data_IF_800172762093
#
_entry.id   IF_800172762093
#
_cell.length_a   1.000
_cell.length_b   1.000
_cell.length_c   1.000
_cell.angle_alpha   90.00
_cell.angle_beta   90.00
_cell.angle_gamma   90.00
#
_symmetry.space_group_name_H-M   'P 1'
#
loop_
_entity.id
_entity.type
_entity.pdbx_description
1 polymer ?
#
# COMPACT_ATOMS: atom_id res chain seq x y z
N UNK A 1 25.73 -4.54 -4.23
CA UNK A 1 24.98 -3.06 -4.69
C UNK A 1 23.52 -3.02 -4.20
N UNK A 2 23.23 -1.91 -3.51
CA UNK A 2 22.16 -1.52 -3.37
C UNK A 2 21.21 -1.43 -4.55
N UNK A 3 20.24 -1.91 -4.56
CA UNK A 3 19.10 -1.94 -5.52
C UNK A 3 18.37 -0.76 -5.13
N UNK A 4 19.04 0.67 -6.32
CA UNK A 4 17.65 1.88 -6.18
C UNK A 4 16.14 2.03 -6.24
N UNK A 5 15.83 0.92 -5.41
CA UNK A 5 14.48 0.82 -5.89
C UNK A 5 13.63 2.07 -5.55
N UNK A 6 12.98 2.23 -6.82
CA UNK A 6 11.17 3.59 -6.62
C UNK A 6 10.03 2.64 -5.78
N UNK A 7 9.70 3.21 -4.47
CA UNK A 7 9.01 2.67 -4.13
C UNK A 7 7.69 3.95 -4.21
N UNK A 8 6.42 3.60 -4.04
CA UNK A 8 5.48 4.04 -3.82
C UNK A 8 4.55 3.51 -2.70
N UNK A 9 3.79 4.08 -1.51
CA UNK A 9 3.14 4.13 -0.55
C UNK A 9 2.16 4.50 -0.63
N UNK A 10 0.94 4.00 -0.90
CA UNK A 10 -0.43 4.49 -1.32
C UNK A 10 -1.49 4.59 0.12
N UNK A 11 -1.82 5.38 1.02
CA UNK A 11 -2.51 5.21 1.89
C UNK A 11 -3.92 6.76 2.27
N UNK A 12 -4.92 6.03 2.65
CA UNK A 12 -5.61 6.94 2.53
C UNK A 12 -5.74 8.01 3.05
N UNK A 13 -4.96 8.61 4.22
CA UNK A 13 -5.16 9.21 5.13
C UNK A 13 -3.53 9.05 5.79
N UNK A 14 -2.48 10.21 6.03
CA UNK A 14 -1.22 10.10 6.66
C UNK A 14 -1.72 10.78 8.00
N UNK A 15 -2.33 9.73 9.21
CA UNK A 15 -2.71 10.41 10.44
C UNK A 15 -1.33 9.70 11.37
N UNK A 16 -1.99 9.44 12.49
CA UNK A 16 -1.12 9.08 13.69
C UNK A 16 -1.53 7.47 13.92
N UNK A 17 -2.02 6.93 13.17
CA UNK A 17 -2.80 5.40 13.70
C UNK A 17 -1.28 4.70 13.54
N UNK A 18 -1.52 3.43 13.37
CA UNK A 18 -0.20 2.31 13.51
C UNK A 18 0.13 2.46 11.66
N UNK A 19 -0.81 2.03 10.99
CA UNK A 19 -0.52 2.12 9.62
C UNK A 19 0.31 3.28 9.02
N UNK A 20 -0.76 4.01 9.51
CA UNK A 20 0.44 5.38 8.87
C UNK A 20 1.26 6.11 9.47
N UNK A 21 1.91 5.83 10.49
CA UNK A 21 3.13 6.01 11.23
C UNK A 21 3.95 4.84 10.96
N UNK A 22 3.59 3.42 10.41
CA UNK A 22 4.65 2.61 9.39
C UNK A 22 4.60 2.81 8.35
N UNK A 23 3.72 3.66 7.62
CA UNK A 23 4.11 4.47 5.83
C UNK A 23 5.20 5.31 6.22
N UNK A 24 5.22 6.09 6.92
CA UNK A 24 5.97 7.33 7.13
C UNK A 24 7.74 6.73 8.03
N UNK A 25 7.37 6.19 8.86
CA UNK A 25 8.74 5.14 9.08
C UNK A 25 9.48 4.41 8.07
N UNK A 26 8.68 3.65 6.93
CA UNK A 26 9.35 3.33 5.87
C UNK A 26 9.99 3.78 5.01
N UNK A 27 8.98 4.88 4.64
CA UNK A 27 9.12 5.79 3.80
C UNK A 27 10.85 6.63 3.97
N UNK A 28 10.84 6.69 4.96
CA UNK A 28 12.24 7.31 5.70
C UNK A 28 13.25 6.53 5.78
N UNK A 29 12.98 5.17 6.09
CA UNK A 29 14.27 4.53 6.29
C UNK A 29 14.20 3.74 4.76
N UNK A 30 13.42 3.91 3.80
CA UNK A 30 13.96 3.51 2.36
C UNK A 30 14.72 4.66 1.93
N UNK A 31 14.63 5.30 2.32
CA UNK A 31 15.45 6.92 1.58
C UNK A 31 17.02 6.69 2.59
N UNK A 32 16.80 6.71 3.84
CA UNK A 32 18.83 6.43 3.97
C UNK A 32 18.64 4.79 3.58
N UNK A 33 18.32 4.01 2.77
CA UNK A 33 19.07 2.97 2.26
C UNK A 33 18.91 3.12 0.43
N UNK A 34 19.11 4.86 -0.07
CA UNK A 34 19.33 5.02 -0.83
C UNK A 34 18.39 4.80 -2.33
N UNK A 35 17.18 4.11 -1.74
CA UNK A 35 15.86 3.98 -2.24
C UNK A 35 15.10 4.97 -2.38
N UNK A 36 13.98 5.50 -3.75
CA UNK A 36 13.50 7.01 -3.64
C UNK A 36 11.96 6.80 -3.08
N UNK A 37 11.71 7.22 -2.45
CA UNK A 37 10.27 7.16 -2.09
C UNK A 37 9.20 7.78 -1.91
N UNK A 38 8.27 7.61 -2.49
CA UNK A 38 6.83 8.56 -2.64
C UNK A 38 5.42 8.00 -1.76
N UNK A 39 5.18 8.97 -1.08
CA UNK A 39 3.82 8.88 -0.20
C UNK A 39 2.23 9.29 -1.34
N UNK A 40 1.53 8.71 -1.15
CA UNK A 40 0.43 9.07 -2.23
C UNK A 40 -0.52 9.07 -0.63
N UNK A 41 -1.63 10.08 -0.80
CA UNK A 41 -2.51 10.12 0.16
C UNK A 41 -3.07 11.28 0.11
N UNK A 42 -4.53 10.98 1.05
CA UNK A 42 -5.41 12.56 0.35
C UNK A 42 -5.30 13.46 1.23
N UNK A 43 -4.18 13.03 2.42
CA UNK A 43 -3.66 14.03 3.37
C UNK A 43 -3.23 13.95 5.08
N UNK A 44 -2.86 14.89 6.05
CA UNK A 44 -3.48 13.51 7.21
C UNK A 44 -1.82 15.01 8.14
N UNK A 45 -2.34 15.14 9.63
CA UNK A 45 -1.00 15.70 10.40
C UNK A 45 0.16 14.73 10.15
N UNK A 46 0.69 14.13 9.81
CA UNK A 46 2.16 13.43 9.44
C UNK A 46 2.66 13.91 8.23
N UNK A 47 2.03 14.55 7.43
CA UNK A 47 2.69 15.18 6.35
C UNK A 47 3.54 16.38 6.71
N UNK A 48 3.43 17.28 7.82
CA UNK A 48 3.66 18.19 8.25
C UNK A 48 5.31 17.47 8.60
N UNK A 49 5.63 16.60 9.44
CA UNK A 49 6.82 15.73 9.63
C UNK A 49 7.83 15.36 8.75
N UNK A 50 6.80 15.17 7.38
CA UNK A 50 7.87 14.53 6.21
C UNK A 50 8.78 15.23 5.92
N UNK A 51 10.00 14.52 5.67
CA UNK A 51 11.07 15.12 5.12
C UNK A 51 11.16 15.56 3.70
N UNK A 52 10.51 16.47 3.05
CA UNK A 52 10.17 16.51 1.68
C UNK A 52 11.26 16.82 0.61
N UNK A 53 12.52 17.21 1.63
CA UNK A 53 13.94 16.80 0.38
C UNK A 53 14.10 15.21 0.13
N UNK A 54 13.86 14.27 0.78
CA UNK A 54 13.79 13.24 0.61
C UNK A 54 13.09 12.33 0.26
N UNK A 55 11.57 12.48 0.67
CA UNK A 55 9.97 11.87 0.37
C UNK A 55 9.37 12.60 -0.47
N UNK A 56 8.70 11.78 -1.51
CA UNK A 56 7.64 12.77 -2.14
C UNK A 56 6.49 12.82 -1.40
N UNK A 57 5.31 13.41 -0.80
CA UNK A 57 4.19 13.44 -0.67
C UNK A 57 3.35 14.30 -1.77
N UNK A 58 2.61 13.66 -2.42
CA UNK A 58 1.49 13.72 -3.21
C UNK A 58 0.30 13.56 -2.86
N UNK A 59 -0.41 14.76 -3.20
CA UNK A 59 -2.11 14.29 -2.73
C UNK A 59 -2.84 14.17 -3.77
N UNK A 60 -4.06 12.82 -3.45
CA UNK A 60 -4.74 12.38 -4.51
C UNK A 60 -5.83 12.05 -3.32
N UNK A 61 -7.31 11.80 -4.10
CA UNK A 61 -8.33 11.59 -2.48
C UNK A 61 -8.32 9.86 -2.91
N UNK A 62 -7.47 9.16 -2.62
CA UNK A 62 -7.28 7.70 -2.83
C UNK A 62 -8.09 7.17 -1.57
N UNK A 63 -8.87 8.02 -0.61
CA UNK A 63 -9.36 7.65 0.79
C UNK A 63 -11.01 7.14 -0.34
N UNK A 64 -11.28 7.65 -1.27
CA UNK A 64 -12.93 7.92 -2.01
C UNK A 64 -13.22 6.39 -2.27
N UNK A 65 -14.18 5.53 -2.35
CA UNK A 65 -14.33 4.70 -2.82
C UNK A 65 -15.18 4.33 -3.93
N UNK A 66 -15.93 5.34 -4.15
CA UNK A 66 -17.09 5.55 -6.05
C UNK A 66 -15.91 5.40 -7.14
N UNK A 67 -16.91 4.93 -7.96
CA UNK A 67 -16.45 3.83 -8.98
C UNK A 67 -15.50 5.01 -9.69
N UNK A 68 -16.12 6.21 -10.00
CA UNK A 68 -15.54 7.14 -10.58
C UNK A 68 -14.11 7.99 -9.92
N UNK A 69 -14.14 8.02 -8.53
CA UNK A 69 -12.81 7.91 -8.02
C UNK A 69 -12.19 6.97 -7.84
N UNK A 70 -12.19 5.75 -8.22
CA UNK A 70 -11.32 4.39 -8.38
C UNK A 70 -10.69 4.64 -10.01
N UNK A 71 -11.35 4.70 -10.88
CA UNK A 71 -11.31 5.06 -11.74
C UNK A 71 -10.21 6.62 -12.02
N UNK A 72 -10.10 7.32 -11.67
CA UNK A 72 -9.59 8.91 -11.52
C UNK A 72 -8.15 8.29 -10.82
N UNK A 73 -8.43 7.65 -9.82
CA UNK A 73 -7.18 7.19 -8.84
C UNK A 73 -6.61 6.65 -10.05
N UNK A 74 -7.04 5.46 -10.54
CA UNK A 74 -6.31 4.76 -11.14
C UNK A 74 -5.19 5.15 -12.64
N UNK A 75 -6.13 6.24 -12.95
CA UNK A 75 -5.40 6.98 -14.66
C UNK A 75 -4.43 7.69 -13.80
N UNK A 76 -4.18 8.61 -12.64
CA UNK A 76 -3.51 9.43 -12.16
C UNK A 76 -2.18 8.90 -11.29
N UNK A 77 -2.60 7.22 -10.82
CA UNK A 77 -1.84 6.15 -10.15
C UNK A 77 -0.85 6.13 -11.37
N UNK A 78 -1.13 5.44 -12.82
CA UNK A 78 -0.30 5.16 -13.77
C UNK A 78 0.84 6.17 -14.37
N UNK A 79 -0.06 7.49 -14.40
CA UNK A 79 0.76 8.67 -14.68
C UNK A 79 2.01 8.84 -14.21
N UNK A 80 1.87 8.70 -12.68
CA UNK A 80 2.55 9.05 -11.46
C UNK A 80 3.56 7.66 -11.46
N UNK A 81 3.62 6.57 -11.97
CA UNK A 81 4.01 5.63 -11.94
C UNK A 81 5.28 5.80 -13.06
N UNK A 82 4.48 6.15 -14.23
CA UNK A 82 5.52 6.46 -15.16
C UNK A 82 6.54 7.59 -15.08
N UNK A 83 6.20 8.59 -14.49
CA UNK A 83 6.77 9.94 -14.06
C UNK A 83 7.90 9.85 -13.24
N UNK A 84 7.54 9.18 -12.09
CA UNK A 84 8.76 8.76 -10.76
C UNK A 84 9.37 7.39 -11.37
N UNK A 85 8.97 6.60 -12.50
CA UNK A 85 9.89 5.14 -12.72
C UNK A 85 9.59 4.43 -11.73
N UNK A 86 7.99 4.45 -11.08
CA UNK A 86 8.03 3.80 -9.90
C UNK A 86 8.51 2.21 -10.15
N UNK A 87 9.19 1.38 -9.09
CA UNK A 87 9.24 0.19 -9.28
C UNK A 87 7.83 -0.59 -8.66
N UNK A 88 8.18 -0.41 -7.43
CA UNK A 88 7.12 -0.79 -6.57
C UNK A 88 5.85 0.26 -6.31
N UNK A 89 4.67 -0.50 -6.36
CA UNK A 89 3.25 0.14 -5.36
C UNK A 89 3.10 -1.20 -4.20
N UNK A 90 2.81 0.11 -2.87
CA UNK A 90 2.67 -0.56 -1.92
C UNK A 90 0.99 -0.05 -1.58
N UNK A 91 -0.15 -0.55 -1.53
CA UNK A 91 -1.25 -0.40 -1.07
C UNK A 91 -1.21 -1.05 0.49
N UNK A 92 -1.45 0.43 1.44
CA UNK A 92 -1.33 0.46 2.45
C UNK A 92 -2.71 0.13 3.53
N UNK A 93 -3.56 0.18 2.41
CA UNK A 93 -5.34 0.01 2.81
C UNK A 93 -6.46 -0.78 1.49
N UNK A 94 -7.36 -0.95 1.99
CA UNK A 94 -8.37 -1.47 0.98
C UNK A 94 -9.12 -0.63 0.41
N UNK A 95 -8.85 1.01 0.42
CA UNK A 95 -9.46 1.99 -0.04
C UNK A 95 -8.91 2.32 -1.56
N UNK A 96 -7.24 2.53 -1.06
CA UNK A 96 -6.96 2.57 -2.74
C UNK A 96 -6.45 1.20 -3.05
N UNK A 97 -6.68 0.30 -2.69
CA UNK A 97 -6.05 -0.89 -3.07
C UNK A 97 -6.53 -1.56 -4.56
N UNK A 98 -8.20 -1.08 -4.81
CA UNK A 98 -8.44 -1.59 -6.45
C UNK A 98 -7.85 -0.51 -7.35
N UNK A 99 -7.35 0.79 -7.25
CA UNK A 99 -6.71 1.54 -8.03
C UNK A 99 -5.76 1.09 -7.94
N UNK A 100 -4.55 0.70 -7.59
CA UNK A 100 -3.26 0.37 -6.58
C UNK A 100 -3.06 -1.19 -8.05
N UNK A 101 -3.45 -1.93 -7.73
CA UNK A 101 -4.06 -3.05 -8.71
C UNK A 101 -4.33 -2.64 -10.08
N UNK A 102 -4.93 -2.12 -10.62
CA UNK A 102 -5.20 -1.88 -11.63
C UNK A 102 -4.04 -1.22 -12.93
N UNK A 103 -3.81 -0.27 -12.04
CA UNK A 103 -2.75 0.68 -12.26
C UNK A 103 -1.38 -0.13 -12.20
N UNK A 104 -1.07 -0.96 -11.42
CA UNK A 104 0.37 -1.76 -11.46
C UNK A 104 -0.13 -2.83 -12.40
N UNK A 105 -1.04 -3.46 -12.82
CA UNK A 105 -1.52 -4.36 -13.78
C UNK A 105 -1.52 -3.85 -14.97
N UNK A 106 -2.14 -2.67 -15.50
CA UNK A 106 -1.48 -2.03 -16.76
C UNK A 106 0.34 -1.68 -17.06
N UNK A 107 0.80 -1.02 -15.80
CA UNK A 107 2.33 -0.49 -15.85
C UNK A 107 3.39 -1.95 -15.80
N UNK A 108 2.62 -2.76 -15.69
CA UNK A 108 3.62 -4.16 -14.85
C UNK A 108 4.14 -3.59 -14.00
N UNK A 109 4.03 -3.06 -13.23
CA UNK A 109 4.70 -2.87 -11.96
C UNK A 109 4.23 -3.89 -10.80
N UNK A 110 5.65 -3.87 -9.72
CA UNK A 110 5.42 -5.07 -8.46
C UNK A 110 3.90 -4.60 -7.59
N UNK A 111 3.17 -4.81 -7.38
CA UNK A 111 2.20 -4.50 -6.19
C UNK A 111 2.55 -5.43 -5.01
N UNK A 112 2.73 -4.65 -3.94
CA UNK A 112 2.12 -5.17 -2.60
C UNK A 112 1.16 -4.80 -1.88
N UNK A 113 0.83 -5.47 -0.59
CA UNK A 113 -0.18 -4.70 0.33
C UNK A 113 0.13 -5.46 1.64
N UNK A 114 -0.34 -4.60 2.50
CA UNK A 114 -0.17 -4.78 3.70
C UNK A 114 -1.31 -4.85 4.62
N UNK A 115 -1.70 -5.97 5.32
CA UNK A 115 -2.67 -5.81 6.00
C UNK A 115 -2.38 -5.53 7.91
N UNK A 116 -3.20 -4.05 8.19
CA UNK A 116 -2.56 -3.71 9.35
C UNK A 116 -4.21 -4.15 10.35
N UNK A 117 -4.81 -5.14 10.10
CA UNK A 117 -6.05 -5.77 10.90
C UNK A 117 -6.56 -6.31 9.87
N UNK A 118 -7.81 -7.20 10.73
CA UNK A 118 -8.87 -7.87 10.32
C UNK A 118 -9.93 -7.42 9.52
N UNK A 119 -10.10 -7.48 8.10
CA UNK A 119 -11.15 -7.36 7.09
C UNK A 119 -12.07 -8.15 7.06
N UNK A 120 -12.87 -7.33 8.53
CA UNK A 120 -14.61 -8.43 8.52
C UNK A 120 -15.72 -7.65 7.06
N UNK A 121 -16.35 -9.20 7.01
CA UNK A 121 -17.35 -8.60 5.96
C UNK A 121 -18.22 -9.21 6.22
N UNK A 122 -19.69 -8.19 6.07
CA UNK A 122 -20.86 -9.27 6.37
C UNK A 122 -21.99 -10.13 4.89
N UNK A 123 -20.95 -9.58 4.08
CA UNK A 123 -21.45 -10.52 2.75
C UNK A 123 -20.49 -11.24 1.21
N UNK A 124 -21.12 -11.42 0.65
CA UNK A 124 -20.41 -11.79 -0.36
C UNK A 124 -19.39 -10.96 -1.40
N UNK A 125 -20.16 -9.53 -1.64
CA UNK A 125 -19.59 -8.56 -2.29
C UNK A 125 -18.32 -7.53 -1.58
N UNK A 126 -18.81 -7.90 0.04
CA UNK A 126 -17.72 -7.12 1.09
C UNK A 126 -16.35 -7.93 0.64
N UNK A 127 -16.64 -8.78 1.04
CA UNK A 127 -15.52 -9.69 0.93
C UNK A 127 -14.42 -9.98 -0.18
N UNK A 128 -14.96 -10.19 -1.47
CA UNK A 128 -14.67 -9.56 -2.86
C UNK A 128 -14.15 -8.35 -2.48
N UNK A 129 -15.01 -7.29 -2.69
CA UNK A 129 -14.01 -5.79 -2.30
C UNK A 129 -12.50 -6.38 -1.35
N UNK A 130 -12.66 -6.74 0.04
CA UNK A 130 -11.26 -6.69 0.38
C UNK A 130 -10.56 -7.80 -0.32
N UNK A 131 -10.72 -8.31 -1.44
CA UNK A 131 -10.31 -9.70 -1.80
C UNK A 131 -8.87 -9.07 -2.29
N UNK A 132 -8.89 -7.84 -3.22
CA UNK A 132 -8.05 -6.96 -3.69
C UNK A 132 -6.61 -6.97 -2.95
N UNK A 133 -6.84 -7.18 -1.75
CA UNK A 133 -5.18 -7.21 -1.01
C UNK A 133 -4.84 -8.50 -0.90
N UNK A 134 -5.11 -9.37 -1.63
CA UNK A 134 -4.49 -10.56 -1.44
C UNK A 134 -4.11 -11.08 -3.06
N UNK A 135 -4.72 -9.99 -3.79
CA UNK A 135 -4.33 -10.03 -5.72
C UNK A 135 -2.56 -9.65 -6.21
N UNK A 136 -1.98 -9.04 -4.69
CA UNK A 136 -0.21 -8.67 -4.64
C UNK A 136 0.40 -9.70 -4.90
N UNK A 137 1.64 -9.45 -5.56
CA UNK A 137 2.54 -10.22 -5.61
C UNK A 137 3.42 -10.46 -4.26
N UNK A 138 3.07 -9.83 -3.46
CA UNK A 138 3.22 -10.11 -1.48
C UNK A 138 2.40 -8.95 -0.83
N UNK A 139 1.73 -10.46 -0.16
CA UNK A 139 1.09 -9.92 0.84
C UNK A 139 1.82 -9.66 2.06
N UNK A 140 1.77 -8.75 2.71
CA UNK A 140 2.19 -8.59 4.43
C UNK A 140 0.79 -8.56 5.60
N UNK A 141 1.38 -9.80 6.55
CA UNK A 141 0.40 -9.80 8.00
C UNK A 141 1.50 -9.16 8.73
N UNK A 142 1.04 -7.76 9.78
CA UNK A 142 1.41 -7.92 10.44
C UNK A 142 1.35 -8.34 11.46
N UNK A 143 1.11 -9.33 11.79
CA UNK A 143 1.35 -10.19 12.85
C UNK A 143 0.57 -12.05 12.19
N UNK A 144 0.86 -13.01 13.34
CA UNK A 144 0.85 -14.40 12.85
C UNK A 144 -1.14 -14.50 13.14
N UNK A 145 -1.98 -13.42 13.93
CA UNK A 145 -3.07 -13.40 14.12
C UNK A 145 -3.74 -12.95 13.02
N UNK A 146 -3.20 -11.98 12.12
CA UNK A 146 -3.36 -11.40 10.88
C UNK A 146 -3.34 -12.43 9.28
N UNK A 147 -2.46 -12.87 9.91
CA UNK A 147 -1.71 -14.27 8.49
C UNK A 147 -3.10 -15.04 8.80
N UNK A 148 -3.30 -15.76 10.29
CA UNK A 148 -4.41 -17.26 10.25
C UNK A 148 -5.52 -16.21 9.37
N UNK A 149 -5.97 -14.92 9.79
CA UNK A 149 -7.30 -14.57 9.29
C UNK A 149 -7.00 -14.58 8.05
N UNK A 150 -6.39 -13.86 7.67
CA UNK A 150 -5.96 -13.92 5.90
C UNK A 150 -6.57 -15.09 5.06
N UNK A 151 -5.70 -16.45 5.61
CA UNK A 151 -5.81 -17.91 5.37
C UNK A 151 -7.11 -18.30 5.24
N UNK A 152 -7.52 -18.10 6.15
CA UNK A 152 -8.69 -18.60 6.26
C UNK A 152 -9.99 -18.06 5.83
N UNK A 153 -10.06 -16.74 5.78
CA UNK A 153 -11.10 -15.93 4.83
C UNK A 153 -10.85 -16.05 3.40
N UNK A 154 -9.30 -15.31 2.95
CA UNK A 154 -9.08 -15.28 2.11
C UNK A 154 -8.29 -16.02 0.50
N UNK A 155 -7.53 -17.37 1.62
CA UNK A 155 -7.07 -18.17 1.00
C UNK A 155 -7.48 -18.33 -0.61
N UNK A 156 -8.30 -18.45 -1.12
CA UNK A 156 -9.21 -18.74 -2.55
C UNK A 156 -8.84 -18.16 -3.41
N UNK A 157 -8.52 -16.55 -3.29
CA UNK A 157 -7.92 -15.53 -3.68
C UNK A 157 -6.73 -15.31 -3.86
N UNK A 158 -6.04 -15.94 -3.46
CA UNK A 158 -4.40 -16.29 -3.21
C UNK A 158 -4.05 -16.81 -4.64
N UNK A 159 -3.01 -16.15 -5.48
CA UNK A 159 -2.87 -17.06 -6.51
C UNK A 159 -1.43 -17.86 -6.04
N UNK A 160 -1.37 -18.66 -6.48
CA UNK A 160 -0.10 -19.74 -5.75
C UNK A 160 1.33 -19.22 -6.62
N UNK A 161 1.18 -18.03 -7.46
CA UNK A 161 2.66 -16.92 -7.48
C UNK A 161 2.61 -15.66 -6.45
N UNK A 162 1.69 -16.06 -5.65
CA UNK A 162 1.99 -14.90 -4.85
C UNK A 162 2.07 -15.41 -3.20
N UNK A 163 3.11 -14.48 -2.68
CA UNK A 163 3.30 -14.55 -1.10
C UNK A 163 2.82 -13.92 -0.12
N UNK A 164 2.15 -14.86 0.90
CA UNK A 164 1.90 -14.11 1.82
C UNK A 164 3.31 -14.50 3.23
N UNK A 165 3.21 -13.64 3.69
CA UNK A 165 4.17 -13.18 4.81
C UNK A 165 4.10 -12.93 6.27
N UNK A 166 4.40 -13.14 6.68
CA UNK A 166 4.14 -12.48 8.29
C UNK A 166 5.54 -11.25 8.86
N UNK A 167 5.29 -10.16 8.57
CA UNK A 167 5.80 -9.11 9.01
C UNK A 167 5.74 -8.32 10.23
N UNK A 168 5.91 -8.38 11.25
CA UNK A 168 5.86 -8.05 12.45
C UNK A 168 6.35 -5.92 12.72
N UNK A 169 5.91 -5.42 13.17
CA UNK A 169 6.18 -4.05 12.86
C UNK A 169 7.30 -4.22 13.45
N UNK A 170 8.51 -3.01 13.59
CA UNK A 170 9.02 -2.63 14.18
C UNK A 170 8.65 -1.15 14.78
N UNK A 171 9.34 -0.83 16.03
CA UNK A 171 9.41 0.40 16.48
C UNK A 171 10.81 0.62 16.70
N UNK A 172 11.28 1.99 16.32
CA UNK A 172 12.04 2.75 16.65
C UNK A 172 12.07 3.28 17.37
N UNK A 173 13.56 2.52 18.55
CA UNK A 173 13.64 2.41 19.79
C UNK A 173 14.93 3.44 20.60
N UNK A 174 15.05 4.55 19.46
CA UNK A 174 16.15 5.97 19.60
C UNK A 174 15.24 7.10 19.59
#
# INVERSE_FOLDING_TARGET
>A
MASNFKVMQVIPKLGYGGAETGCYDLAHFLTEKDCKSVIVTSGGPLIKFVKKKRVKVIKLPVHLKNPFALIFNTFVLILLQILYRIDIVHARSRAPAWSCYWSTFITRRKFVTTFHGTYNFKNKFKKFYNSVMVKSKLTIAGSNFIFNHINENYEKYLKPKNKLLVIFRGINLN
#
